data_IF_072873413133
#
_entry.id   IF_072873413133
#
_cell.length_a   1.000
_cell.length_b   1.000
_cell.length_c   1.000
_cell.angle_alpha   90.00
_cell.angle_beta   90.00
_cell.angle_gamma   90.00
#
_symmetry.space_group_name_H-M   'P 1'
#
loop_
_entity.id
_entity.type
_entity.pdbx_description
1 polymer ?
#
# COMPACT_ATOMS: atom_id res chain seq x y z
N UNK A 1 -15.12 -29.19 57.99
CA UNK A 1 -15.80 -29.71 56.54
C UNK A 1 -14.74 -29.14 56.13
N UNK A 2 -13.12 -29.13 55.50
CA UNK A 2 -12.65 -29.98 54.07
C UNK A 2 -13.26 -29.41 53.05
N UNK A 3 -12.86 -28.82 52.23
CA UNK A 3 -11.27 -29.47 51.64
C UNK A 3 -11.57 -28.31 49.96
N UNK A 4 -11.01 -28.07 49.22
CA UNK A 4 -9.52 -28.42 49.20
C UNK A 4 -9.03 -27.61 47.73
N UNK A 5 -8.15 -26.61 47.44
CA UNK A 5 -7.18 -26.28 46.49
C UNK A 5 -6.90 -26.88 45.66
N UNK A 6 -6.86 -26.44 44.27
CA UNK A 6 -6.23 -27.44 43.31
C UNK A 6 -5.56 -25.91 42.09
N UNK A 7 -4.47 -26.06 42.22
CA UNK A 7 -3.09 -25.85 41.54
C UNK A 7 -3.34 -26.14 40.09
N UNK A 8 -3.38 -24.70 38.99
CA UNK A 8 -3.37 -24.65 37.86
C UNK A 8 -1.94 -24.14 37.50
N UNK A 9 -1.18 -25.07 36.82
CA UNK A 9 0.08 -25.09 36.75
C UNK A 9 0.17 -24.09 34.74
N UNK A 10 0.89 -22.94 35.31
CA UNK A 10 1.24 -22.23 33.89
C UNK A 10 2.39 -22.63 32.98
N UNK A 11 2.11 -23.11 32.08
CA UNK A 11 2.97 -23.89 30.86
C UNK A 11 3.17 -22.69 30.11
N UNK A 12 4.49 -22.30 30.14
CA UNK A 12 5.26 -20.81 29.40
C UNK A 12 5.46 -21.99 28.02
N UNK A 13 4.57 -22.15 26.71
CA UNK A 13 5.58 -22.71 25.76
C UNK A 13 6.05 -21.30 25.10
N UNK A 14 7.80 -22.16 24.98
CA UNK A 14 8.59 -21.74 24.21
C UNK A 14 9.08 -21.53 22.80
N UNK A 15 8.69 -20.56 22.28
CA UNK A 15 8.83 -19.68 20.82
C UNK A 15 10.26 -20.28 20.57
N UNK A 16 10.62 -22.04 20.39
CA UNK A 16 12.00 -22.65 19.80
C UNK A 16 11.28 -23.73 18.80
N UNK A 17 10.44 -24.25 18.93
CA UNK A 17 10.33 -25.94 17.62
C UNK A 17 9.76 -25.56 16.18
N UNK A 18 9.79 -24.60 15.64
CA UNK A 18 8.54 -24.56 14.60
C UNK A 18 9.44 -24.16 13.65
N UNK A 19 10.65 -23.81 13.13
CA UNK A 19 11.88 -23.77 12.23
C UNK A 19 12.35 -25.39 12.21
N UNK A 20 12.58 -26.07 12.99
CA UNK A 20 13.34 -27.54 12.96
C UNK A 20 12.93 -28.66 12.25
N UNK A 21 10.76 -28.62 11.87
CA UNK A 21 10.14 -29.27 11.60
C UNK A 21 10.01 -29.68 10.25
N UNK A 22 10.25 -28.41 9.34
CA UNK A 22 10.40 -28.22 7.88
C UNK A 22 11.72 -29.27 7.17
N UNK A 23 12.89 -29.37 7.87
CA UNK A 23 14.22 -29.84 7.32
C UNK A 23 14.28 -31.47 7.33
N UNK A 24 13.43 -31.85 7.86
CA UNK A 24 13.25 -33.74 8.16
C UNK A 24 12.41 -34.25 7.21
N UNK A 25 11.29 -33.05 6.37
CA UNK A 25 10.35 -34.14 5.61
C UNK A 25 11.13 -34.42 4.09
N UNK A 26 12.13 -33.55 3.50
CA UNK A 26 12.65 -33.73 2.08
C UNK A 26 13.94 -35.24 2.39
N UNK A 27 14.18 -35.62 3.19
CA UNK A 27 15.13 -37.16 3.42
C UNK A 27 15.08 -38.10 3.76
N UNK A 28 13.67 -38.26 3.80
CA UNK A 28 12.74 -39.76 3.76
C UNK A 28 12.09 -40.20 2.40
N UNK A 29 12.64 -39.53 1.27
CA UNK A 29 11.47 -40.11 -0.11
C UNK A 29 12.69 -40.49 -0.73
N UNK A 30 13.56 -41.66 -0.68
CA UNK A 30 14.24 -42.32 -1.68
C UNK A 30 15.27 -43.42 -0.51
N UNK A 31 14.83 -44.85 -0.43
CA UNK A 31 15.15 -45.68 -1.66
C UNK A 31 13.85 -47.18 -1.61
N UNK A 32 13.66 -47.19 -2.96
CA UNK A 32 12.97 -47.93 -3.24
C UNK A 32 12.77 -47.81 -4.62
N UNK A 33 13.77 -47.76 -5.72
CA UNK A 33 13.95 -48.38 -6.92
C UNK A 33 15.27 -48.51 -7.56
N UNK A 34 16.54 -49.13 -7.08
CA UNK A 34 17.04 -50.29 -7.97
C UNK A 34 16.75 -51.09 -8.70
N UNK A 35 16.41 -51.24 -9.94
CA UNK A 35 16.18 -52.24 -11.01
C UNK A 35 15.98 -51.41 -12.45
N UNK A 36 16.40 -50.42 -12.99
CA UNK A 36 16.83 -49.94 -14.57
C UNK A 36 18.23 -50.08 -14.78
N UNK A 37 18.62 -50.61 -16.06
CA UNK A 37 20.00 -50.56 -16.42
C UNK A 37 20.00 -49.52 -17.51
N UNK A 38 20.96 -48.91 -17.48
CA UNK A 38 20.87 -47.68 -18.31
C UNK A 38 20.51 -46.34 -18.51
N UNK A 39 20.94 -45.38 -18.19
CA UNK A 39 20.68 -44.03 -18.41
C UNK A 39 22.54 -43.55 -18.26
N UNK A 40 22.55 -42.62 -19.35
CA UNK A 40 23.94 -41.86 -19.56
C UNK A 40 24.34 -40.54 -18.26
N UNK A 41 24.85 -41.01 -17.53
CA UNK A 41 25.47 -40.02 -16.64
C UNK A 41 26.29 -38.47 -17.55
N UNK A 42 25.08 -37.67 -17.15
CA UNK A 42 25.58 -36.48 -17.51
C UNK A 42 24.20 -35.55 -17.93
N UNK A 43 24.17 -34.70 -16.55
CA UNK A 43 23.35 -33.40 -17.38
C UNK A 43 22.31 -33.17 -15.61
N UNK A 44 22.25 -33.97 -14.37
CA UNK A 44 21.55 -33.71 -13.63
C UNK A 44 21.92 -32.28 -12.55
N UNK A 45 23.00 -32.77 -12.38
CA UNK A 45 23.62 -31.76 -11.16
C UNK A 45 23.57 -30.14 -11.62
N UNK A 46 23.29 -29.40 -12.88
CA UNK A 46 23.22 -28.64 -12.63
C UNK A 46 22.28 -27.93 -12.72
N UNK A 47 21.16 -28.38 -13.03
CA UNK A 47 19.64 -27.43 -12.28
C UNK A 47 19.63 -27.75 -10.82
N UNK A 48 19.94 -28.66 -10.09
CA UNK A 48 19.69 -28.40 -9.21
C UNK A 48 20.53 -27.36 -8.19
N UNK A 49 21.78 -27.07 -8.64
CA UNK A 49 22.28 -25.76 -8.10
C UNK A 49 22.07 -24.45 -8.76
N UNK A 50 21.13 -24.06 -9.79
CA UNK A 50 20.10 -23.11 -10.42
C UNK A 50 18.97 -22.81 -9.32
N UNK A 51 18.67 -23.72 -9.01
CA UNK A 51 17.64 -23.96 -8.13
C UNK A 51 17.54 -23.03 -6.46
N UNK A 52 18.37 -23.84 -6.23
CA UNK A 52 19.25 -23.09 -4.66
C UNK A 52 19.57 -22.08 -4.67
N UNK A 53 20.17 -21.19 -6.37
CA UNK A 53 20.54 -20.04 -6.30
C UNK A 53 19.34 -19.19 -6.53
N UNK A 54 18.51 -19.60 -6.55
CA UNK A 54 16.85 -18.40 -6.94
C UNK A 54 16.11 -18.04 -5.16
N UNK A 55 16.45 -19.26 -4.57
CA UNK A 55 16.53 -19.18 -3.17
C UNK A 55 16.72 -18.08 -2.12
N UNK A 56 17.92 -17.81 -2.60
CA UNK A 56 18.66 -16.68 -1.95
C UNK A 56 17.97 -15.41 -2.55
N UNK A 57 17.30 -15.21 -2.25
CA UNK A 57 16.32 -13.42 -2.19
C UNK A 57 16.94 -12.66 -1.07
N UNK A 58 18.25 -12.48 -1.47
CA UNK A 58 19.11 -11.21 -1.34
C UNK A 58 18.26 -10.35 -1.20
N UNK A 59 17.60 -10.24 0.65
CA UNK A 59 16.85 -9.10 0.71
C UNK A 59 17.30 -7.65 0.28
N UNK A 60 17.13 -7.20 -1.07
CA UNK A 60 17.45 -5.87 -1.02
C UNK A 60 17.15 -4.62 -0.49
N UNK A 61 18.21 -4.01 0.43
CA UNK A 61 17.68 -3.72 1.93
C UNK A 61 16.96 -2.02 0.74
N UNK A 62 15.52 -2.00 1.51
CA UNK A 62 14.94 -1.02 1.06
C UNK A 62 15.12 0.32 0.94
N UNK A 63 14.74 1.18 0.36
CA UNK A 63 15.04 2.23 -0.52
C UNK A 63 14.71 3.15 0.67
N UNK A 64 15.62 4.14 1.35
CA UNK A 64 15.44 4.74 2.60
C UNK A 64 13.88 5.46 2.37
N UNK A 65 13.54 6.01 1.13
CA UNK A 65 12.39 6.99 1.26
C UNK A 65 11.09 6.00 1.37
N UNK A 66 11.21 4.45 1.07
CA UNK A 66 10.08 3.62 1.46
C UNK A 66 9.91 3.29 2.68
N UNK A 67 10.95 3.34 3.45
CA UNK A 67 10.89 2.72 4.92
C UNK A 67 10.49 4.27 5.85
N UNK A 68 10.87 5.33 4.86
CA UNK A 68 10.08 6.72 5.79
C UNK A 68 8.57 6.47 5.66
N UNK A 69 7.95 6.54 4.29
CA UNK A 69 6.53 5.85 4.08
C UNK A 69 5.94 5.30 5.43
N UNK A 70 6.72 3.80 4.96
CA UNK A 70 6.32 2.98 6.18
C UNK A 70 6.52 3.24 7.61
N UNK A 71 7.58 4.01 8.45
CA UNK A 71 6.88 4.61 9.05
C UNK A 71 6.30 5.81 9.71
N UNK A 72 6.10 6.59 8.40
CA UNK A 72 4.61 7.34 8.93
C UNK A 72 3.34 6.59 8.86
N UNK A 73 3.01 5.74 7.88
CA UNK A 73 1.88 4.75 7.59
C UNK A 73 1.62 4.19 8.97
N UNK A 74 2.66 3.40 9.85
CA UNK A 74 2.85 2.96 10.98
C UNK A 74 2.39 3.72 12.19
N UNK A 75 2.79 4.99 12.05
CA UNK A 75 2.62 6.15 13.09
C UNK A 75 0.99 6.17 13.38
N UNK A 76 0.67 6.06 11.94
CA UNK A 76 -1.26 6.69 12.07
C UNK A 76 -1.77 5.10 11.84
N UNK A 77 -1.32 4.00 11.85
CA UNK A 77 -1.96 2.67 11.65
C UNK A 77 -1.29 1.55 12.31
N UNK A 78 -0.68 2.11 13.56
CA UNK A 78 -0.57 0.96 15.02
C UNK A 78 -1.29 -0.38 14.56
N UNK A 79 -2.67 -0.62 14.07
CA UNK A 79 -3.35 -1.83 14.19
C UNK A 79 -3.77 -2.39 12.77
N UNK A 80 -2.82 -2.40 11.92
CA UNK A 80 -2.55 -3.07 11.01
C UNK A 80 -1.25 -3.65 11.18
N UNK A 81 -0.98 -4.46 10.45
CA UNK A 81 -0.12 -5.90 10.09
C UNK A 81 1.31 -4.73 9.15
N UNK A 82 2.56 -5.45 9.70
CA UNK A 82 3.63 -4.72 8.71
C UNK A 82 3.40 -5.35 7.26
N UNK A 83 3.03 -6.11 7.57
CA UNK A 83 2.58 -6.85 5.44
C UNK A 83 1.91 -5.70 4.92
N UNK A 84 0.73 -5.45 5.85
CA UNK A 84 -0.29 -3.87 5.10
C UNK A 84 0.54 -3.39 5.07
N UNK A 85 1.32 -2.72 6.10
CA UNK A 85 1.59 -0.98 6.25
C UNK A 85 3.04 -1.16 5.19
N UNK A 86 3.42 -2.02 4.72
CA UNK A 86 4.33 -2.15 3.10
C UNK A 86 3.57 -2.30 2.68
N UNK A 87 2.44 -2.89 1.86
CA UNK A 87 1.93 -2.62 0.30
C UNK A 87 1.50 -1.46 0.28
N UNK A 88 0.79 -0.70 1.63
CA UNK A 88 0.72 0.23 1.49
C UNK A 88 1.41 1.56 0.49
N UNK A 89 2.27 0.87 1.81
CA UNK A 89 3.99 2.39 1.64
C UNK A 89 4.56 2.39 0.32
N UNK A 90 4.76 0.87 -0.22
CA UNK A 90 4.87 0.58 -1.93
C UNK A 90 4.04 1.26 -3.09
N UNK A 91 2.75 0.97 -2.25
CA UNK A 91 1.80 1.68 -3.57
C UNK A 91 1.86 3.37 -3.21
N UNK A 92 1.85 3.90 -2.64
CA UNK A 92 2.21 5.00 -2.37
C UNK A 92 3.41 5.86 -2.72
N UNK A 93 4.64 5.07 -2.76
CA UNK A 93 5.95 5.63 -3.56
C UNK A 93 5.66 5.01 -4.76
N UNK A 94 5.33 3.94 -5.23
CA UNK A 94 5.75 3.91 -6.66
C UNK A 94 4.47 4.10 -7.71
N UNK A 95 3.28 5.07 -6.87
CA UNK A 95 2.33 5.80 -7.67
C UNK A 95 2.77 7.40 -7.70
N UNK A 96 3.13 7.72 -6.64
CA UNK A 96 4.02 9.02 -6.50
C UNK A 96 4.94 8.85 -7.44
N UNK A 97 6.06 8.11 -7.49
CA UNK A 97 7.53 7.99 -8.83
C UNK A 97 7.08 8.42 -9.97
N UNK A 98 5.54 7.71 -10.20
CA UNK A 98 5.63 7.44 -11.69
C UNK A 98 4.59 8.66 -12.53
N UNK A 99 4.34 9.24 -11.36
CA UNK A 99 3.33 10.69 -11.48
C UNK A 99 4.34 12.04 -11.09
N UNK A 100 5.52 11.58 -10.72
CA UNK A 100 6.61 12.69 -10.55
C UNK A 100 5.80 13.49 -9.85
N UNK A 101 5.36 13.38 -8.69
CA UNK A 101 4.50 13.45 -7.40
C UNK A 101 5.79 13.07 -6.20
N UNK A 102 5.98 14.48 -4.90
CA UNK A 102 6.36 13.38 -3.99
C UNK A 102 5.21 13.28 -3.17
N UNK A 103 6.01 11.68 -2.13
CA UNK A 103 5.42 11.39 -1.54
C UNK A 103 4.73 11.49 -0.32
N UNK A 104 5.70 12.59 -0.01
CA UNK A 104 5.25 13.17 1.19
C UNK A 104 3.97 13.81 1.19
N UNK A 105 3.49 14.61 -0.29
CA UNK A 105 2.60 15.45 -0.55
C UNK A 105 1.38 13.92 -0.17
N UNK A 106 1.50 13.32 -0.89
CA UNK A 106 0.57 11.75 -1.30
C UNK A 106 -0.05 11.66 0.18
N UNK A 107 0.81 11.17 1.03
CA UNK A 107 0.57 10.94 2.86
C UNK A 107 0.39 12.08 3.21
N UNK A 108 0.15 13.57 2.69
CA UNK A 108 -0.82 14.56 3.22
C UNK A 108 -2.08 14.68 2.89
N UNK A 109 -2.17 14.00 1.57
CA UNK A 109 -3.69 14.03 1.00
C UNK A 109 -4.28 12.99 1.84
N UNK A 110 -3.85 12.16 2.13
CA UNK A 110 -4.43 10.73 2.76
C UNK A 110 -4.55 10.87 4.57
N UNK A 111 -3.86 12.02 4.90
CA UNK A 111 -4.07 12.25 6.33
C UNK A 111 -5.15 13.31 6.60
N UNK A 112 -5.58 13.92 5.70
CA UNK A 112 -6.41 15.09 5.09
C UNK A 112 -7.72 14.24 5.00
N UNK A 113 -7.48 13.60 4.32
CA UNK A 113 -8.86 12.64 3.68
C UNK A 113 -9.47 12.03 4.74
N UNK A 114 -8.77 10.71 5.01
CA UNK A 114 -9.14 9.69 5.69
C UNK A 114 -8.34 9.24 7.24
N UNK A 115 -7.57 10.20 7.55
CA UNK A 115 -6.74 9.70 8.17
C UNK A 115 -5.78 8.12 8.29
N UNK A 116 -5.27 7.81 7.44
CA UNK A 116 -5.32 6.38 6.84
C UNK A 116 -5.93 5.34 7.50
N UNK A 117 -7.16 5.83 7.54
CA UNK A 117 -8.15 4.87 7.15
C UNK A 117 -8.78 4.32 5.93
N UNK A 118 -9.32 2.42 6.03
CA UNK A 118 -8.97 2.19 4.53
C UNK A 118 -10.75 1.83 4.21
N UNK A 119 -11.35 1.94 4.55
CA UNK A 119 -12.62 1.46 4.18
C UNK A 119 -13.56 2.55 4.42
N UNK A 120 -13.01 4.08 4.92
CA UNK A 120 -14.38 4.98 5.49
C UNK A 120 -14.80 5.20 4.37
N UNK A 121 -16.40 6.04 4.59
CA UNK A 121 -17.20 6.34 3.76
C UNK A 121 -17.70 7.45 4.28
N UNK A 122 -17.64 8.66 3.41
CA UNK A 122 -17.91 9.58 3.81
C UNK A 122 -19.48 10.25 3.58
N UNK A 123 -20.27 11.01 4.19
CA UNK A 123 -21.35 11.54 4.32
C UNK A 123 -21.94 11.63 3.10
N UNK A 124 -21.05 11.83 2.09
CA UNK A 124 -21.17 12.29 0.60
C UNK A 124 -21.02 10.78 -0.53
N UNK A 125 -20.90 9.46 -0.03
CA UNK A 125 -20.32 8.67 -0.28
C UNK A 125 -18.78 8.85 -0.91
N UNK A 126 -17.85 9.42 -0.87
CA UNK A 126 -16.53 9.49 -0.71
C UNK A 126 -15.58 8.62 -0.30
N UNK A 127 -14.86 7.31 -0.71
CA UNK A 127 -15.00 6.06 0.00
C UNK A 127 -13.38 5.96 -0.37
N UNK A 128 -12.69 5.17 1.06
CA UNK A 128 -11.48 4.68 0.60
C UNK A 128 -10.11 5.80 1.39
N UNK A 129 -9.14 5.13 1.43
CA UNK A 129 -7.67 6.13 1.96
C UNK A 129 -7.50 7.53 1.76
N UNK A 130 -8.12 7.68 0.35
CA UNK A 130 -7.83 8.76 -0.63
C UNK A 130 -9.29 9.06 -0.98
N UNK A 131 -10.24 8.64 0.06
CA UNK A 131 -11.84 9.44 -0.43
C UNK A 131 -12.28 10.09 -1.74
N UNK A 132 -12.40 8.82 -2.70
CA UNK A 132 -12.57 8.98 -4.04
C UNK A 132 -13.63 8.68 -4.32
N UNK A 133 -14.91 9.56 -4.98
CA UNK A 133 -16.06 9.63 -5.18
C UNK A 133 -16.62 8.83 -6.47
N UNK A 134 -17.53 7.52 -6.04
CA UNK A 134 -17.90 6.60 -6.83
C UNK A 134 -17.74 7.30 -8.38
N UNK A 135 -18.37 8.40 -8.94
CA UNK A 135 -18.22 8.98 -10.48
C UNK A 135 -16.75 8.72 -10.89
N UNK A 136 -16.08 9.67 -9.39
CA UNK A 136 -14.48 9.88 -10.32
C UNK A 136 -13.85 8.32 -10.60
N UNK A 137 -14.15 7.26 -9.62
CA UNK A 137 -13.78 6.28 -9.54
C UNK A 137 -14.13 5.52 -11.49
N UNK A 138 -15.41 5.46 -11.41
CA UNK A 138 -15.91 5.22 -12.95
C UNK A 138 -15.17 5.51 -13.69
N UNK A 139 -14.94 7.44 -13.80
CA UNK A 139 -14.31 7.66 -15.09
C UNK A 139 -12.89 7.48 -15.34
N UNK A 140 -12.14 7.20 -13.91
CA UNK A 140 -11.02 6.87 -14.44
C UNK A 140 -10.70 5.72 -14.56
N UNK A 141 -11.59 4.48 -14.22
CA UNK A 141 -11.80 3.26 -14.63
C UNK A 141 -11.47 3.24 -16.36
N UNK A 142 -13.09 3.70 -16.99
CA UNK A 142 -13.33 4.21 -17.82
C UNK A 142 -11.79 4.71 -18.56
N UNK A 143 -10.81 5.86 -18.56
CA UNK A 143 -10.21 6.74 -18.84
C UNK A 143 -8.77 6.31 -19.21
N UNK A 144 -8.16 5.25 -17.89
CA UNK A 144 -7.05 4.87 -17.80
C UNK A 144 -7.22 3.61 -16.94
N UNK A 145 -8.35 2.96 -16.85
CA UNK A 145 -8.20 1.53 -16.38
C UNK A 145 -7.21 0.24 -16.34
N UNK A 146 -6.72 0.30 -17.65
CA UNK A 146 -5.35 -0.38 -18.13
C UNK A 146 -3.70 -0.07 -17.51
N UNK A 147 -3.54 1.08 -17.18
CA UNK A 147 -2.74 1.45 -15.97
C UNK A 147 -2.85 1.69 -15.08
N UNK A 148 -3.97 1.33 -14.37
CA UNK A 148 -4.88 1.48 -13.08
C UNK A 148 -4.47 -0.03 -12.98
N UNK A 149 -4.54 -1.12 -13.52
CA UNK A 149 -4.57 -2.41 -13.26
C UNK A 149 -6.08 -2.78 -13.48
N UNK A 150 -6.98 -2.12 -14.15
CA UNK A 150 -8.86 -2.33 -13.90
C UNK A 150 -9.15 -2.71 -15.03
N UNK A 151 -10.03 -2.75 -15.17
CA UNK A 151 -11.17 -3.41 -16.30
C UNK A 151 -12.40 -2.76 -16.41
N UNK A 152 -12.77 -1.67 -17.19
CA UNK A 152 -14.08 -0.92 -16.91
C UNK A 152 -15.09 -2.19 -16.43
N UNK A 153 -15.72 -3.12 -16.65
CA UNK A 153 -16.80 -3.65 -16.51
C UNK A 153 -16.65 -4.33 -15.19
N UNK A 154 -15.55 -4.40 -14.78
CA UNK A 154 -15.43 -5.02 -13.24
C UNK A 154 -14.94 -3.76 -12.14
N UNK A 155 -15.06 -2.90 -12.41
CA UNK A 155 -15.61 -1.30 -11.51
C UNK A 155 -16.71 -1.51 -10.96
N UNK A 156 -16.54 -1.55 -9.42
CA UNK A 156 -17.84 -1.48 -8.50
C UNK A 156 -17.58 -0.11 -7.35
N UNK A 157 -17.99 0.75 -7.19
CA UNK A 157 -17.82 1.24 -5.73
C UNK A 157 -17.55 0.90 -4.67
N UNK A 158 -17.25 -0.59 -4.24
CA UNK A 158 -16.85 -1.72 -3.14
C UNK A 158 -15.29 -1.75 -3.48
N UNK A 159 -15.07 -0.84 -4.89
CA UNK A 159 -13.31 -1.69 -4.90
C UNK A 159 -12.79 -0.57 -4.52
N UNK A 160 -13.65 0.57 -4.56
CA UNK A 160 -12.48 1.87 -3.79
C UNK A 160 -12.16 1.04 -2.40
N UNK A 161 -12.66 0.10 -1.84
CA UNK A 161 -12.59 -0.08 -0.31
C UNK A 161 -11.31 -0.94 -0.45
N UNK A 162 -10.87 -0.95 -1.18
CA UNK A 162 -9.16 -2.06 -1.65
C UNK A 162 -8.46 -0.77 -1.45
N UNK A 163 -7.41 -0.47 0.02
CA UNK A 163 -6.78 0.54 -0.23
C UNK A 163 -5.17 0.75 -1.04
N UNK A 164 -5.23 -0.27 -2.14
CA UNK A 164 -4.16 -0.39 -3.01
C UNK A 164 -4.53 0.13 -4.12
N UNK A 165 -5.46 0.22 -4.86
CA UNK A 165 -6.52 0.51 -5.59
C UNK A 165 -6.70 1.89 -5.60
N UNK A 166 -7.04 2.64 -4.19
CA UNK A 166 -7.84 3.79 -3.89
C UNK A 166 -6.53 4.70 -4.06
N UNK A 167 -5.58 4.25 -3.53
CA UNK A 167 -3.83 4.93 -3.79
C UNK A 167 -3.61 5.02 -4.95
N UNK A 168 -3.96 4.48 -6.22
CA UNK A 168 -3.43 4.38 -7.40
C UNK A 168 -4.88 5.08 -8.26
N UNK A 169 -6.04 5.21 -8.09
CA UNK A 169 -7.14 5.88 -8.36
C UNK A 169 -6.47 7.55 -7.87
N UNK A 170 -6.02 8.12 -6.82
CA UNK A 170 -6.30 8.96 -6.10
C UNK A 170 -5.34 9.61 -6.32
N UNK A 171 -3.83 9.30 -6.34
CA UNK A 171 -2.70 9.62 -7.12
C UNK A 171 -2.72 10.27 -8.46
N UNK A 172 -3.47 8.97 -9.32
CA UNK A 172 -3.70 9.62 -10.35
C UNK A 172 -4.11 10.80 -11.09
N UNK A 173 -5.65 10.65 -10.20
CA UNK A 173 -6.17 11.68 -9.84
C UNK A 173 -6.07 13.21 -9.58
N UNK A 174 -5.20 12.94 -8.39
CA UNK A 174 -4.30 14.12 -8.33
C UNK A 174 -3.45 15.01 -9.34
N UNK A 175 -2.51 13.93 -9.65
CA UNK A 175 -1.63 14.23 -10.84
C UNK A 175 -2.46 15.01 -11.89
N UNK A 176 -3.50 14.29 -12.40
CA UNK A 176 -4.43 14.50 -13.44
C UNK A 176 -4.75 16.35 -13.10
N UNK A 177 -5.69 16.43 -11.71
CA UNK A 177 -5.53 17.97 -11.69
C UNK A 177 -4.59 18.66 -11.81
N UNK A 178 -3.30 18.39 -11.22
CA UNK A 178 -1.98 19.21 -11.14
C UNK A 178 -2.00 19.64 -12.72
N UNK A 179 -1.48 18.45 -13.82
CA UNK A 179 -1.95 19.00 -15.07
C UNK A 179 -2.46 20.06 -15.74
N UNK A 180 -4.27 19.90 -15.10
CA UNK A 180 -4.80 20.67 -15.80
C UNK A 180 -5.04 21.90 -15.48
N UNK A 181 -4.72 22.18 -14.03
CA UNK A 181 -4.73 23.30 -13.40
C UNK A 181 -3.26 24.00 -13.37
N UNK A 182 -2.11 23.14 -13.68
CA UNK A 182 -0.99 23.69 -13.84
C UNK A 182 -0.47 24.82 -12.21
N UNK A 183 -0.94 24.42 -11.48
CA UNK A 183 -0.85 24.59 -9.99
C UNK A 183 -1.50 23.73 -9.10
N UNK A 184 -0.53 23.70 -8.04
CA UNK A 184 -0.73 22.57 -6.56
C UNK A 184 -1.38 23.17 -5.90
N UNK A 185 -2.09 23.79 -5.73
CA UNK A 185 -2.91 24.87 -4.89
C UNK A 185 -4.34 24.58 -5.53
N UNK A 186 -4.41 24.95 -6.81
CA UNK A 186 -5.86 24.50 -7.15
C UNK A 186 -6.28 23.69 -7.17
N UNK A 187 -5.26 22.45 -7.67
CA UNK A 187 -5.32 20.93 -8.06
C UNK A 187 -5.77 20.98 -6.49
N UNK A 188 -5.21 20.60 -5.63
CA UNK A 188 -5.98 20.76 -4.47
C UNK A 188 -7.48 20.86 -3.92
N UNK A 189 -7.43 22.14 -3.91
CA UNK A 189 -9.15 22.84 -4.15
C UNK A 189 -9.77 21.79 -4.94
N UNK A 190 -9.43 21.57 -6.38
CA UNK A 190 -10.10 20.57 -7.01
C UNK A 190 -10.10 19.25 -7.10
N UNK A 191 -9.43 18.73 -6.04
CA UNK A 191 -9.36 17.26 -5.70
C UNK A 191 -10.76 17.39 -5.00
N UNK A 192 -10.89 18.55 -3.83
CA UNK A 192 -11.83 18.59 -2.82
C UNK A 192 -13.69 18.55 -2.95
N UNK A 193 -13.35 20.09 -3.94
CA UNK A 193 -14.47 20.70 -4.69
C UNK A 193 -14.61 19.99 -5.71
N UNK A 194 -14.32 19.75 -6.68
CA UNK A 194 -14.34 18.99 -7.98
C UNK A 194 -13.86 20.09 -9.25
N UNK A 195 -13.24 19.20 -10.14
CA UNK A 195 -12.64 20.43 -11.04
C UNK A 195 -13.30 21.06 -11.88
N UNK A 196 -15.10 20.78 -12.25
CA UNK A 196 -15.74 21.72 -12.80
C UNK A 196 -15.82 22.93 -11.92
N UNK A 197 -16.19 22.67 -10.44
CA UNK A 197 -16.52 23.93 -9.69
C UNK A 197 -15.65 24.89 -9.41
N UNK A 198 -14.42 24.59 -9.38
CA UNK A 198 -12.84 25.46 -9.63
C UNK A 198 -13.27 26.35 -10.87
N UNK A 199 -13.41 25.53 -12.43
CA UNK A 199 -12.96 26.00 -13.70
C UNK A 199 -14.29 27.00 -13.26
N UNK A 200 -15.52 27.20 -13.21
CA UNK A 200 -16.42 27.97 -13.10
C UNK A 200 -15.82 28.48 -12.18
N UNK A 201 -15.89 28.85 -11.12
CA UNK A 201 -15.08 29.87 -10.40
C UNK A 201 -14.51 31.18 -10.74
N UNK A 202 -13.32 30.10 -11.33
CA UNK A 202 -12.19 30.70 -12.32
C UNK A 202 -13.20 31.77 -13.12
N UNK A 203 -13.83 31.38 -14.28
CA UNK A 203 -14.34 32.00 -15.24
C UNK A 203 -15.32 33.19 -14.45
N UNK A 204 -15.83 32.58 -13.96
CA UNK A 204 -16.61 33.72 -12.95
C UNK A 204 -16.20 34.93 -12.18
N UNK A 205 -15.01 34.82 -11.38
CA UNK A 205 -13.73 35.92 -11.19
C UNK A 205 -14.25 35.28 -9.32
N UNK A 206 -14.78 34.11 -8.97
CA UNK A 206 -15.45 33.96 -7.75
C UNK A 206 -13.99 33.00 -6.94
N UNK A 207 -14.25 33.57 -5.27
CA UNK A 207 -13.24 33.24 -4.33
C UNK A 207 -13.07 31.01 -4.31
N UNK A 208 -12.69 30.81 -3.81
CA UNK A 208 -12.42 29.73 -3.03
C UNK A 208 -12.50 29.43 -1.95
N UNK A 209 -12.94 28.42 -1.00
CA UNK A 209 -12.47 28.44 0.20
C UNK A 209 -10.91 27.65 0.14
N UNK A 210 -10.09 28.11 0.89
CA UNK A 210 -8.80 27.60 0.79
C UNK A 210 -8.39 26.24 2.11
N UNK A 211 -9.29 26.28 2.99
CA UNK A 211 -9.52 25.37 3.98
C UNK A 211 -8.83 24.13 3.94
N UNK A 212 -9.21 23.48 3.11
CA UNK A 212 -8.72 22.04 2.08
C UNK A 212 -7.25 21.97 1.83
N UNK A 213 -6.92 22.89 0.84
CA UNK A 213 -5.41 23.31 -0.01
C UNK A 213 -4.24 23.09 1.81
N UNK A 214 -5.16 24.18 2.37
CA UNK A 214 -4.12 24.51 3.87
C UNK A 214 -4.11 23.60 4.85
N UNK A 215 -4.78 22.35 4.67
CA UNK A 215 -4.69 21.40 5.56
C UNK A 215 -3.81 20.41 4.82
N UNK A 216 -3.82 20.16 3.84
CA UNK A 216 -3.31 19.57 2.65
C UNK A 216 -1.36 19.79 3.23
N UNK A 217 -1.45 21.15 2.81
CA UNK A 217 -0.09 21.95 2.69
C UNK A 217 0.60 21.55 4.06
N UNK A 218 -0.21 22.08 5.33
CA UNK A 218 0.47 21.91 6.56
C UNK A 218 0.62 20.87 6.89
N UNK A 219 0.39 19.53 6.61
CA UNK A 219 0.21 18.14 6.52
C UNK A 219 1.78 17.95 5.59
N UNK A 220 1.49 18.09 4.78
CA UNK A 220 3.21 18.44 3.83
C UNK A 220 4.04 18.50 4.65
N UNK A 221 4.32 20.14 4.95
CA UNK A 221 5.57 20.75 5.91
C UNK A 221 5.76 19.73 7.11
N UNK A 222 4.60 19.05 7.68
CA UNK A 222 4.98 18.44 9.07
C UNK A 222 5.73 17.30 8.38
N UNK A 223 5.36 16.64 7.27
CA UNK A 223 6.07 15.39 6.64
C UNK A 223 7.20 15.66 6.39
N UNK A 224 8.08 16.75 5.58
CA UNK A 224 8.63 17.14 4.93
C UNK A 224 10.12 17.34 5.84
N UNK A 225 9.20 18.65 7.06
CA UNK A 225 10.55 18.75 8.48
C UNK A 225 10.82 18.16 8.93
N UNK A 226 9.80 16.62 8.98
CA UNK A 226 10.54 15.56 10.18
C UNK A 226 11.67 15.19 9.70
N UNK A 227 13.07 15.64 10.42
CA UNK A 227 14.14 14.94 10.84
C UNK A 227 14.45 13.40 10.73
N UNK A 228 14.85 12.96 9.65
CA UNK A 228 14.88 11.57 9.76
C UNK A 228 15.32 10.65 11.15
N UNK A 229 14.91 10.04 11.58
CA UNK A 229 14.95 9.30 12.57
C UNK A 229 16.38 9.16 13.11
N UNK A 230 17.00 9.46 13.66
CA UNK A 230 17.83 8.52 13.97
C UNK A 230 18.23 7.64 14.84
N UNK A 231 18.86 6.46 14.10
CA UNK A 231 19.16 5.42 14.94
C UNK A 231 20.30 5.19 15.47
#
# INVERSE_FOLDING_TARGET
METRTKNAHTRTLSCGSVCAKLILAVTLCMPALMAFRGFPESGKTRKVTEIVKIVEVVEKPRPKELVTVYNIVKSHRSDITDSEAWRVSEAILEESLKRNLDPMLVLAVIEVESRFQYSTISPVGARGIMQIMPDTGRFLTEAVGHELGLHPVAYRPESLDDPILNIRMGVYYLYDLRKQFRNLHLALIAYNAGPAEVQNRLENNQEFSQEYATLVLDAYKRYTNRKAPTF
#
